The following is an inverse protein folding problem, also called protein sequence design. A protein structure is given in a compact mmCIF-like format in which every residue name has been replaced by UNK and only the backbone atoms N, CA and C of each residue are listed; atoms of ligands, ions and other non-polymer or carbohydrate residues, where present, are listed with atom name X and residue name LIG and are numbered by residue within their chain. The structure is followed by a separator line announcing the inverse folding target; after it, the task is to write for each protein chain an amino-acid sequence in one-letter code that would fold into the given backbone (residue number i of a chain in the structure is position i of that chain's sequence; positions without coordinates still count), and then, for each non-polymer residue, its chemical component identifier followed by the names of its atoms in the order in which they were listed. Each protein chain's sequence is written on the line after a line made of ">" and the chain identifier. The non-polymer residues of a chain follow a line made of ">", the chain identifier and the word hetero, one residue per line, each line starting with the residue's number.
data_IF_703861698579
#
_entry.id   IF_703861698579
#
_cell.length_a   1.000
_cell.length_b   1.000
_cell.length_c   1.000
_cell.angle_alpha   90.00
_cell.angle_beta   90.00
_cell.angle_gamma   90.00
#
_symmetry.space_group_name_H-M   'P 1'
#
loop_
_entity.id
_entity.type
_entity.pdbx_description
1 polymer ?
#
# COMPACT_ATOMS: atom_id res chain seq x y z
N UNK A 1 -32.77 1.04 -14.76
CA UNK A 1 -32.54 -0.08 -13.88
C UNK A 1 -32.53 0.39 -12.50
N UNK A 2 -32.63 -0.37 -11.69
CA UNK A 2 -32.40 0.50 -10.09
C UNK A 2 -30.94 -0.37 -9.84
N UNK A 3 -30.04 1.17 -9.59
CA UNK A 3 -28.50 0.90 -9.02
C UNK A 3 -28.41 -0.35 -8.57
N UNK A 4 -27.86 -0.85 -8.48
CA UNK A 4 -27.57 -2.10 -7.56
C UNK A 4 -26.59 -1.79 -5.84
N UNK A 5 -27.16 -1.44 -4.96
CA UNK A 5 -26.59 -0.73 -3.95
C UNK A 5 -25.46 -1.89 -3.29
N UNK A 6 -24.62 -1.98 -2.62
CA UNK A 6 -23.65 -2.46 -1.84
C UNK A 6 -22.96 -1.65 -0.60
N UNK A 7 -22.84 -2.45 0.41
CA UNK A 7 -22.32 -2.11 1.54
C UNK A 7 -20.70 -2.25 1.72
N UNK A 8 -20.09 -1.20 2.10
CA UNK A 8 -18.51 -0.69 2.57
C UNK A 8 -18.57 -0.49 4.19
N UNK A 9 -18.12 -1.55 4.57
CA UNK A 9 -17.34 -1.37 5.63
C UNK A 9 -16.27 -1.01 6.01
N UNK A 10 -15.52 0.17 6.91
CA UNK A 10 -14.27 0.95 7.11
C UNK A 10 -14.10 1.17 8.08
N UNK A 11 -13.12 1.52 9.17
CA UNK A 11 -12.63 2.45 9.80
C UNK A 11 -13.57 3.77 9.94
N UNK A 12 -14.35 4.17 9.99
CA UNK A 12 -14.53 6.03 10.00
C UNK A 12 -13.27 6.84 9.52
N UNK A 13 -12.12 6.73 10.08
CA UNK A 13 -10.89 7.38 10.30
C UNK A 13 -11.05 7.56 8.66
N UNK A 14 -10.85 6.41 7.74
CA UNK A 14 -10.34 6.00 6.48
C UNK A 14 -11.22 6.34 5.57
N UNK A 15 -12.51 6.52 5.53
CA UNK A 15 -13.79 7.24 5.06
C UNK A 15 -14.43 8.59 4.92
N UNK A 16 -14.05 9.35 6.00
CA UNK A 16 -13.65 10.83 6.45
C UNK A 16 -12.87 11.28 5.45
N UNK A 17 -13.56 12.16 4.95
CA UNK A 17 -12.84 13.58 4.10
C UNK A 17 -11.89 14.18 4.68
N UNK A 18 -12.10 14.76 5.81
CA UNK A 18 -11.41 15.60 6.72
C UNK A 18 -10.18 15.04 7.65
N UNK A 19 -10.20 13.53 7.40
CA UNK A 19 -8.85 12.70 8.08
C UNK A 19 -7.48 13.31 7.14
N UNK A 20 -6.72 13.05 7.80
CA UNK A 20 -5.42 13.00 7.48
C UNK A 20 -4.69 11.83 6.29
N UNK A 21 -4.64 12.48 5.01
CA UNK A 21 -3.61 11.73 4.19
C UNK A 21 -2.82 10.52 4.76
N UNK A 22 -2.80 9.40 4.06
CA UNK A 22 -2.06 8.30 4.39
C UNK A 22 -2.20 7.21 3.30
N UNK A 23 -1.38 6.31 2.95
CA UNK A 23 -1.27 5.37 2.38
C UNK A 23 -2.48 4.65 2.68
N UNK A 24 -3.30 4.56 3.89
CA UNK A 24 -4.29 3.09 3.84
C UNK A 24 -5.26 3.94 3.27
N UNK A 25 -5.47 5.68 3.59
CA UNK A 25 -6.42 6.19 2.89
C UNK A 25 -6.43 6.60 1.24
N UNK A 26 -5.45 6.31 1.05
CA UNK A 26 -5.50 6.44 -0.52
C UNK A 26 -6.03 5.08 -1.11
N UNK A 27 -5.56 3.87 -0.57
CA UNK A 27 -5.71 2.63 -0.96
C UNK A 27 -7.43 2.12 -0.10
N UNK A 28 -8.20 2.86 0.38
CA UNK A 28 -9.13 2.84 0.17
C UNK A 28 -10.42 3.38 -0.08
N UNK A 29 -9.67 4.95 -0.60
CA UNK A 29 -10.61 5.53 -1.31
C UNK A 29 -10.64 4.73 -3.22
N UNK A 30 -9.66 4.04 -3.67
CA UNK A 30 -9.30 3.18 -4.36
C UNK A 30 -10.32 2.41 -4.68
N UNK A 31 -10.23 1.33 -3.67
CA UNK A 31 -11.05 0.41 -3.58
C UNK A 31 -12.75 0.98 -3.68
N UNK A 32 -12.71 2.07 -2.87
CA UNK A 32 -14.42 2.48 -3.23
C UNK A 32 -14.19 3.63 -4.57
N UNK A 33 -13.32 4.09 -5.35
CA UNK A 33 -13.81 4.38 -6.61
C UNK A 33 -13.81 3.11 -7.43
N UNK A 34 -13.11 2.02 -7.83
CA UNK A 34 -13.13 0.56 -8.07
C UNK A 34 -14.49 0.60 -7.93
N UNK A 35 -15.13 0.12 -6.81
CA UNK A 35 -16.50 -0.27 -6.93
C UNK A 35 -17.96 0.49 -7.43
N UNK A 36 -17.66 2.01 -6.91
CA UNK A 36 -18.31 2.56 -7.30
C UNK A 36 -18.78 2.85 -9.16
N UNK A 37 -17.87 2.39 -9.92
CA UNK A 37 -17.49 1.78 -11.27
C UNK A 37 -18.65 0.98 -11.78
N UNK A 38 -19.42 0.20 -10.76
CA UNK A 38 -20.46 -0.92 -11.33
C UNK A 38 -21.72 -0.49 -9.95
N UNK A 39 -21.34 -0.03 -9.12
CA UNK A 39 -22.23 -0.54 -7.95
C UNK A 39 -22.19 1.13 -6.98
N UNK A 40 -23.29 1.74 -6.27
CA UNK A 40 -23.62 2.28 -5.56
C UNK A 40 -23.03 1.97 -4.24
N UNK A 41 -22.49 2.43 -3.83
CA UNK A 41 -21.44 2.16 -1.83
C UNK A 41 -22.57 2.77 -1.03
N UNK A 42 -22.96 2.45 0.05
CA UNK A 42 -23.50 2.41 1.11
C UNK A 42 -22.04 2.64 1.76
N UNK A 43 -21.29 3.54 2.71
CA UNK A 43 -20.43 3.44 3.93
C UNK A 43 -21.09 3.17 5.05
N UNK A 44 -20.47 2.08 5.67
CA UNK A 44 -20.57 1.94 6.94
C UNK A 44 -19.26 2.24 8.04
N UNK A 45 -19.91 3.44 8.45
CA UNK A 45 -18.29 3.31 9.47
C UNK A 45 -18.37 2.86 11.10
N UNK A 46 -17.26 2.44 10.48
CA UNK A 46 -17.15 1.48 12.29
C UNK A 46 -15.76 2.10 12.82
N UNK A 47 -15.36 1.98 14.74
CA UNK A 47 -14.70 2.89 15.08
C UNK A 47 -13.96 1.77 15.96
N UNK A 48 -12.97 2.10 16.22
CA UNK A 48 -11.73 1.08 17.14
C UNK A 48 -12.66 0.96 18.67
N UNK A 49 -12.48 -0.57 18.82
CA UNK A 49 -12.52 -0.78 20.57
C UNK A 49 -11.43 0.20 21.70
N UNK A 50 -12.22 0.96 21.89
CA UNK A 50 -11.51 1.68 22.98
C UNK A 50 -11.30 1.24 24.36
N UNK A 51 -12.11 0.22 24.80
CA UNK A 51 -11.91 -0.44 26.07
C UNK A 51 -11.06 -0.81 26.99
N UNK A 52 -10.55 -0.47 28.32
CA UNK A 52 -9.07 -0.37 29.04
C UNK A 52 -9.28 -2.52 29.05
N UNK A 53 -10.26 -2.96 29.14
CA UNK A 53 -9.88 -4.60 28.66
C UNK A 53 -9.18 -4.90 27.34
N UNK A 54 -9.80 -4.45 26.43
CA UNK A 54 -9.15 -4.97 25.13
C UNK A 54 -7.53 -3.94 25.04
N UNK A 55 -7.66 -3.11 25.58
CA UNK A 55 -6.08 -2.26 25.81
C UNK A 55 -5.07 -3.27 26.29
N UNK A 56 -5.30 -4.22 27.10
CA UNK A 56 -4.51 -4.86 27.82
C UNK A 56 -4.59 -6.28 27.19
N UNK A 57 -5.60 -7.16 26.82
CA UNK A 57 -5.69 -7.78 25.68
C UNK A 57 -4.64 -7.74 24.45
N UNK A 58 -4.34 -6.53 24.01
CA UNK A 58 -3.64 -6.45 23.25
C UNK A 58 -2.46 -6.46 22.81
N UNK A 59 -2.05 -5.49 24.37
CA UNK A 59 -0.64 -5.62 24.57
C UNK A 59 0.21 -7.13 25.48
N UNK A 60 -0.83 -8.26 25.33
CA UNK A 60 -0.85 -9.38 25.89
C UNK A 60 -0.71 -10.64 25.16
N UNK A 61 -1.40 -9.65 23.53
CA UNK A 61 -1.07 -10.64 22.49
C UNK A 61 -2.04 -11.56 22.20
N UNK A 62 -3.32 -11.09 23.39
CA UNK A 62 -4.94 -11.58 22.95
C UNK A 62 -5.89 -11.39 22.24
N UNK A 63 -5.80 -9.97 22.19
CA UNK A 63 -6.99 -9.31 21.34
C UNK A 63 -6.43 -9.33 19.74
N UNK A 64 -5.65 -10.49 19.03
CA UNK A 64 -5.89 -10.18 17.54
C UNK A 64 -7.18 -10.31 17.12
N UNK A 65 -7.12 -9.26 16.20
CA UNK A 65 -8.09 -9.42 15.20
C UNK A 65 -9.91 -8.78 15.67
N UNK A 66 -9.44 -7.78 16.91
CA UNK A 66 -10.78 -7.91 18.03
C UNK A 66 -10.78 -6.32 18.13
N UNK A 67 -10.16 -5.31 16.84
CA UNK A 67 -10.18 -3.63 17.06
C UNK A 67 -11.16 -3.32 16.99
N UNK A 68 -12.47 -4.06 16.58
CA UNK A 68 -14.03 -3.78 16.36
C UNK A 68 -15.02 -4.51 16.93
N UNK A 69 -15.72 -3.72 17.78
CA UNK A 69 -16.68 -4.75 18.98
C UNK A 69 -17.90 -4.74 18.06
N UNK A 70 -17.75 -5.86 16.89
CA UNK A 70 -19.03 -6.30 15.97
C UNK A 70 -20.45 -6.20 16.10
N UNK A 71 -20.34 -6.81 18.01
CA UNK A 71 -21.89 -7.06 18.29
C UNK A 71 -22.36 -5.78 18.40
N UNK A 72 -22.06 -4.69 18.62
CA UNK A 72 -22.68 -3.22 18.82
C UNK A 72 -23.46 -2.92 17.65
N UNK A 73 -22.82 -2.92 16.51
CA UNK A 73 -23.09 -3.04 14.83
C UNK A 73 -24.21 -3.58 14.86
N UNK A 74 -24.65 -4.79 14.94
CA UNK A 74 -25.50 -5.85 14.91
C UNK A 74 -27.28 -5.41 14.36
N UNK A 75 -27.31 -4.21 15.27
CA UNK A 75 -28.67 -3.57 14.84
C UNK A 75 -28.58 -2.41 13.74
N UNK A 76 -27.78 -2.03 13.61
CA UNK A 76 -27.64 -1.03 12.57
C UNK A 76 -27.25 -1.70 11.26
N UNK A 77 -26.39 -2.82 11.59
CA UNK A 77 -26.36 -3.80 10.13
C UNK A 77 -27.56 -4.09 9.53
N UNK A 78 -28.47 -4.67 10.53
CA UNK A 78 -29.75 -5.55 9.93
C UNK A 78 -30.23 -4.34 9.36
N UNK A 79 -30.49 -3.17 10.12
CA UNK A 79 -31.24 -2.49 9.15
C UNK A 79 -30.67 -1.92 7.88
N UNK A 80 -29.60 -1.44 7.96
CA UNK A 80 -28.97 -0.94 6.63
C UNK A 80 -29.25 -2.19 5.65
N UNK A 81 -28.78 -3.46 5.47
CA UNK A 81 -28.68 -4.63 5.25
C UNK A 81 -30.43 -5.00 4.45
N UNK A 82 -31.10 -4.54 4.92
CA UNK A 82 -32.99 -5.04 4.97
C UNK A 82 -33.46 -3.98 4.06
N UNK A 83 -33.20 -2.55 5.15
CA UNK A 83 -33.60 -1.22 3.53
C UNK A 83 -33.12 -1.23 2.30
N UNK A 84 -31.74 -1.69 2.36
CA UNK A 84 -31.41 -1.01 0.87
C UNK A 84 -31.52 -2.64 0.47
N UNK A 85 -31.67 -3.55 0.59
CA UNK A 85 -31.95 -4.72 -0.43
C UNK A 85 -30.42 -5.59 -0.65
N UNK A 86 -29.32 -5.92 0.50
CA UNK A 86 -27.53 -5.58 0.29
C UNK A 86 -27.77 -7.06 0.32
N UNK A 87 -27.18 -7.20 -0.73
CA UNK A 87 -26.42 -8.66 -1.57
C UNK A 87 -25.05 -9.08 -1.35
N UNK A 88 -24.61 -7.81 -1.45
CA UNK A 88 -22.88 -8.03 -1.25
C UNK A 88 -22.19 -6.81 -0.39
N UNK A 89 -21.62 -7.02 0.48
CA UNK A 89 -20.66 -6.59 1.39
C UNK A 89 -18.87 -6.35 1.15
N UNK A 90 -18.51 -5.53 0.74
CA UNK A 90 -16.94 -4.90 1.48
C UNK A 90 -16.56 -4.80 2.65
N UNK A 91 -15.62 -5.66 2.70
CA UNK A 91 -14.76 -5.36 3.97
C UNK A 91 -13.57 -4.51 4.11
N UNK A 92 -13.21 -3.37 4.51
CA UNK A 92 -11.91 -2.83 4.18
C UNK A 92 -11.23 -3.35 5.19
N UNK A 93 -9.97 -4.12 4.87
CA UNK A 93 -8.34 -4.19 5.57
C UNK A 93 -9.05 -5.77 6.29
N UNK A 94 -8.15 -6.30 6.65
CA UNK A 94 -8.14 -7.75 7.64
C UNK A 94 -8.43 -7.52 8.79
N UNK A 95 -8.20 -6.18 9.60
CA UNK A 95 -8.99 -5.81 10.96
C UNK A 95 -10.43 -5.65 10.99
N UNK A 96 -10.77 -5.73 10.11
CA UNK A 96 -12.79 -5.59 9.93
C UNK A 96 -12.99 -6.87 9.35
N UNK A 97 -12.41 -7.60 9.30
CA UNK A 97 -12.43 -9.55 8.80
C UNK A 97 -13.55 -10.09 10.10
N UNK A 98 -13.32 -9.96 11.25
CA UNK A 98 -14.30 -10.22 12.35
C UNK A 98 -16.01 -10.35 11.97
N UNK A 99 -15.88 -9.04 11.08
CA UNK A 99 -17.23 -8.76 10.76
C UNK A 99 -18.09 -9.83 9.98
N UNK A 100 -16.93 -11.12 8.95
CA UNK A 100 -17.81 -11.92 8.45
C UNK A 100 -18.71 -13.05 9.14
N UNK A 101 -18.17 -13.26 10.03
CA UNK A 101 -19.19 -14.16 10.99
C UNK A 101 -19.97 -13.43 11.18
N UNK A 102 -20.10 -12.28 11.50
CA UNK A 102 -21.66 -11.50 12.44
C UNK A 102 -22.41 -11.73 11.06
N UNK A 103 -21.97 -11.59 9.58
CA UNK A 103 -22.49 -11.36 8.22
C UNK A 103 -23.23 -12.72 8.23
N UNK A 104 -22.53 -13.65 8.15
CA UNK A 104 -22.61 -14.85 7.72
C UNK A 104 -23.74 -15.79 8.76
N UNK A 105 -23.64 -15.45 9.92
CA UNK A 105 -24.35 -15.62 11.18
C UNK A 105 -25.88 -15.40 10.72
N UNK A 106 -26.04 -14.16 10.22
CA UNK A 106 -27.19 -13.06 10.71
C UNK A 106 -27.74 -13.16 9.02
N UNK A 107 -27.03 -13.44 7.69
CA UNK A 107 -27.24 -12.87 6.24
C UNK A 107 -26.58 -14.15 5.66
N UNK A 108 -27.12 -15.62 5.83
CA UNK A 108 -26.18 -16.54 4.93
C UNK A 108 -25.79 -16.11 3.16
N UNK A 109 -26.86 -15.96 3.17
CA UNK A 109 -27.14 -15.72 1.35
C UNK A 109 -26.14 -13.99 0.79
N UNK A 110 -25.73 -13.05 2.10
CA UNK A 110 -25.13 -12.40 1.44
C UNK A 110 -23.36 -12.48 1.47
N UNK A 111 -22.90 -12.43 0.29
CA UNK A 111 -21.42 -12.22 0.01
C UNK A 111 -20.49 -11.31 0.54
N UNK A 112 -19.32 -11.60 0.81
CA UNK A 112 -18.53 -10.83 1.26
C UNK A 112 -17.23 -10.78 0.71
N UNK A 113 -16.40 -9.78 0.38
CA UNK A 113 -15.30 -9.64 -0.53
C UNK A 113 -14.60 -8.86 0.51
N UNK A 114 -13.17 -9.04 1.09
CA UNK A 114 -12.68 -8.45 1.42
C UNK A 114 -11.38 -7.47 0.88
N UNK A 115 -11.46 -6.69 0.61
CA UNK A 115 -10.53 -5.47 0.34
C UNK A 115 -9.34 -5.31 1.07
N UNK A 116 -8.15 -6.63 0.68
CA UNK A 116 -7.04 -6.49 1.62
C UNK A 116 -5.93 -5.22 1.07
N UNK A 117 -5.33 -4.70 2.26
CA UNK A 117 -3.91 -3.43 1.72
C UNK A 117 -2.68 -4.24 1.95
N UNK A 118 -2.32 -5.49 2.29
CA UNK A 118 -1.81 -6.54 2.13
C UNK A 118 -1.79 -7.24 3.34
N UNK A 119 -0.74 -8.24 3.27
CA UNK A 119 -0.90 -9.39 4.49
C UNK A 119 -0.70 -8.94 5.65
N UNK A 120 -1.38 -8.55 7.37
CA UNK A 120 -0.87 -8.42 8.27
C UNK A 120 -0.12 -8.95 8.88
N UNK A 121 0.27 -10.52 8.79
CA UNK A 121 0.84 -11.49 9.57
C UNK A 121 1.92 -11.37 9.00
N UNK A 122 2.32 -11.51 7.78
CA UNK A 122 3.46 -11.62 6.92
C UNK A 122 4.56 -10.25 7.33
N UNK A 123 4.01 -8.79 7.47
CA UNK A 123 4.53 -7.38 7.72
C UNK A 123 5.07 -8.07 9.68
N UNK A 124 3.67 -7.88 10.37
CA UNK A 124 4.32 -8.39 11.34
C UNK A 124 5.44 -9.46 11.75
N UNK A 125 5.29 -10.56 10.95
CA UNK A 125 7.00 -11.35 10.93
C UNK A 125 7.99 -10.75 10.90
N UNK A 126 8.43 -9.83 9.13
CA UNK A 126 9.10 -9.37 9.50
C UNK A 126 9.42 -7.98 10.79
N UNK A 127 8.50 -7.31 11.14
CA UNK A 127 9.15 -6.55 12.89
C UNK A 127 9.66 -7.38 13.31
N UNK A 128 9.22 -8.68 13.56
CA UNK A 128 9.94 -9.44 14.15
C UNK A 128 11.00 -10.45 14.14
N UNK A 129 11.40 -11.18 12.79
CA UNK A 129 12.49 -11.42 11.90
C UNK A 129 13.31 -10.45 11.84
N UNK A 130 13.07 -9.62 10.94
CA UNK A 130 14.48 -8.72 10.41
C UNK A 130 14.63 -7.29 10.85
N UNK A 131 13.48 -6.77 11.61
CA UNK A 131 13.92 -5.20 12.41
C UNK A 131 13.72 -5.66 13.99
N UNK A 132 13.83 -6.99 14.26
CA UNK A 132 14.47 -7.25 15.63
C UNK A 132 13.76 -6.65 16.90
N UNK A 133 12.41 -5.84 16.78
CA UNK A 133 11.33 -4.98 17.20
C UNK A 133 11.07 -5.28 18.24
N UNK A 134 11.08 -6.70 19.33
CA UNK A 134 10.88 -6.96 19.92
C UNK A 134 11.87 -7.54 20.66
N UNK A 135 12.07 -7.63 22.16
CA UNK A 135 13.24 -8.40 23.30
C UNK A 135 12.56 -9.20 23.95
N UNK A 136 13.37 -9.70 24.82
CA UNK A 136 13.29 -10.76 26.16
C UNK A 136 11.85 -10.87 25.68
N UNK A 137 10.98 -10.98 26.89
CA UNK A 137 9.53 -11.35 26.79
C UNK A 137 8.22 -10.95 25.66
N UNK A 138 8.62 -9.94 25.41
CA UNK A 138 8.17 -9.12 24.79
C UNK A 138 7.90 -10.17 23.52
N UNK A 139 9.56 -10.26 22.83
CA UNK A 139 9.45 -10.88 21.62
C UNK A 139 8.08 -12.82 22.02
N UNK A 140 8.22 -13.74 22.72
CA UNK A 140 7.57 -14.39 23.47
C UNK A 140 6.28 -14.36 22.70
N UNK A 141 5.86 -12.87 23.38
CA UNK A 141 4.34 -12.28 23.24
C UNK A 141 4.16 -12.28 21.84
N UNK A 142 5.03 -11.41 21.09
CA UNK A 142 4.78 -11.56 19.69
C UNK A 142 4.78 -12.41 18.55
N UNK A 143 5.82 -13.46 19.08
CA UNK A 143 5.14 -15.10 18.38
C UNK A 143 4.50 -15.68 18.50
N UNK A 144 3.50 -15.50 19.78
CA UNK A 144 2.10 -16.29 20.01
C UNK A 144 1.18 -15.61 19.44
N UNK A 145 1.14 -14.06 19.56
CA UNK A 145 0.34 -13.24 18.51
C UNK A 145 0.84 -13.45 17.18
N UNK A 146 1.62 -13.67 15.91
CA UNK A 146 1.92 -14.04 15.19
C UNK A 146 1.15 -15.16 14.58
N UNK A 147 1.63 -16.16 15.26
CA UNK A 147 0.92 -17.67 15.37
C UNK A 147 -0.82 -17.53 15.65
N UNK A 148 -0.93 -16.87 16.62
CA UNK A 148 -2.74 -16.45 16.43
C UNK A 148 -3.08 -15.57 15.46
N UNK A 149 -2.78 -14.72 14.68
CA UNK A 149 -3.04 -14.00 13.13
C UNK A 149 -3.18 -15.08 12.36
N UNK A 150 -2.09 -15.96 12.23
CA UNK A 150 -2.08 -16.73 11.19
C UNK A 150 -3.44 -18.20 10.85
N UNK A 151 -3.55 -18.30 12.41
CA UNK A 151 -4.55 -19.12 12.56
C UNK A 151 -6.01 -18.48 12.15
N UNK A 152 -6.45 -16.90 12.87
CA UNK A 152 -7.34 -16.53 12.89
C UNK A 152 -7.77 -15.97 11.32
N UNK A 153 -6.48 -15.60 10.81
CA UNK A 153 -6.86 -15.29 9.04
C UNK A 153 -6.96 -16.87 7.84
N UNK A 154 -6.30 -17.70 8.29
CA UNK A 154 -7.21 -19.03 7.66
C UNK A 154 -8.78 -19.26 8.25
N UNK A 155 -8.82 -19.08 9.54
CA UNK A 155 -10.43 -19.73 9.91
C UNK A 155 -11.70 -18.64 9.03
N UNK A 156 -10.96 -17.39 9.29
CA UNK A 156 -11.80 -16.22 8.66
C UNK A 156 -11.88 -16.57 6.93
N UNK A 157 -10.95 -16.50 6.12
CA UNK A 157 -10.89 -16.79 4.86
C UNK A 157 -12.31 -17.73 4.48
N UNK A 158 -12.60 -18.51 4.95
CA UNK A 158 -13.77 -19.82 4.75
C UNK A 158 -15.03 -18.91 5.17
N UNK A 159 -15.02 -17.43 5.62
CA UNK A 159 -16.70 -16.57 5.71
C UNK A 159 -16.15 -16.00 4.18
N UNK A 160 -15.28 -15.51 3.60
CA UNK A 160 -15.11 -14.52 2.43
C UNK A 160 -14.99 -15.22 0.99
N UNK A 161 -16.11 -14.56 0.15
CA UNK A 161 -16.35 -15.05 -0.92
C UNK A 161 -15.06 -14.70 -2.03
N UNK A 162 -14.66 -13.17 -1.95
CA UNK A 162 -13.44 -13.13 -2.25
C UNK A 162 -12.54 -12.38 -1.83
N UNK A 163 -11.13 -12.22 -2.08
CA UNK A 163 -10.31 -11.55 -1.44
C UNK A 163 -9.54 -10.64 -2.98
N UNK A 164 -9.88 -9.53 -2.39
CA UNK A 164 -9.05 -8.28 -3.32
C UNK A 164 -8.00 -7.87 -2.38
N UNK A 165 -6.61 -8.24 -3.59
CA UNK A 165 -5.50 -8.05 -2.90
C UNK A 165 -4.74 -6.69 -3.86
N UNK A 166 -3.83 -6.14 -3.46
CA UNK A 166 -3.22 -4.90 -4.05
C UNK A 166 -1.54 -5.12 -5.05
N UNK A 167 -1.29 -6.65 -4.60
CA UNK A 167 -0.24 -6.91 -5.24
C UNK A 167 -0.15 -8.82 -5.57
N UNK A 168 0.51 -9.26 -6.54
CA UNK A 168 1.14 -10.42 -7.23
C UNK A 168 1.62 -11.56 -5.71
N UNK A 169 2.72 -10.94 -4.89
CA UNK A 169 2.80 -11.62 -3.93
C UNK A 169 1.68 -11.62 -2.78
N UNK A 170 0.68 -10.83 -2.31
CA UNK A 170 -0.05 -11.20 -1.92
C UNK A 170 -1.23 -11.98 -1.89
N UNK A 171 -1.62 -11.98 -3.59
CA UNK A 171 -2.32 -13.02 -4.43
C UNK A 171 -1.90 -14.64 -3.57
N UNK A 172 -0.52 -14.96 -3.73
CA UNK A 172 0.05 -15.87 -3.03
C UNK A 172 -0.21 -16.21 -1.73
N UNK A 173 -0.15 -15.39 -0.92
CA UNK A 173 0.06 -15.29 0.70
C UNK A 173 -1.51 -15.58 0.85
N UNK A 174 -2.62 -14.56 0.45
CA UNK A 174 -4.03 -15.14 0.99
C UNK A 174 -4.24 -16.58 0.06
N UNK A 175 -3.99 -16.94 -0.85
CA UNK A 175 -4.21 -18.22 -1.48
C UNK A 175 -3.19 -19.38 -0.39
N UNK A 176 -2.12 -19.11 -0.09
CA UNK A 176 -1.56 -19.98 0.48
C UNK A 176 -2.06 -20.46 2.32
N UNK A 177 -3.05 -18.94 3.00
CA UNK A 177 -3.54 -19.17 4.06
C UNK A 177 -4.88 -19.81 4.02
N UNK A 178 -5.43 -19.82 2.53
CA UNK A 178 -6.57 -20.32 2.58
C UNK A 178 -7.73 -19.79 1.94
N UNK A 179 -7.33 -18.69 1.36
CA UNK A 179 -8.58 -18.34 0.42
C UNK A 179 -8.73 -18.87 -0.89
N UNK A 180 -9.92 -19.41 -1.20
CA UNK A 180 -10.54 -19.83 -2.57
C UNK A 180 -10.58 -18.67 -2.92
N UNK A 181 -11.01 -17.46 -3.40
CA UNK A 181 -10.67 -16.55 -4.36
C UNK A 181 -10.31 -15.75 -4.13
N UNK A 182 -9.08 -15.39 -4.98
CA UNK A 182 -8.04 -13.93 -4.73
C UNK A 182 -8.05 -13.61 -6.39
N UNK A 183 -8.03 -12.27 -6.24
CA UNK A 183 -8.03 -11.59 -6.99
C UNK A 183 -6.74 -10.29 -7.22
N UNK A 184 -6.11 -9.96 -7.59
CA UNK A 184 -5.38 -8.89 -7.72
C UNK A 184 -5.95 -7.75 -8.30
N UNK A 185 -5.62 -6.87 -7.63
CA UNK A 185 -6.58 -5.39 -8.35
C UNK A 185 -5.13 -4.42 -8.70
N UNK A 186 -5.34 -4.47 -9.76
CA UNK A 186 -3.51 -3.34 -10.13
C UNK A 186 -3.70 -1.97 -9.68
N UNK A 187 -2.82 -1.02 -9.10
CA UNK A 187 -2.48 0.19 -9.04
C UNK A 187 -3.30 1.01 -10.25
N UNK A 188 -4.16 1.83 -10.18
CA UNK A 188 -4.34 3.16 -11.32
C UNK A 188 -2.98 4.01 -10.98
N UNK A 189 -3.01 4.93 -12.26
CA UNK A 189 -1.88 5.70 -12.57
C UNK A 189 -2.70 7.12 -13.03
N UNK A 190 -2.88 7.73 -11.86
CA UNK A 190 -3.85 9.03 -12.79
C UNK A 190 -2.86 10.13 -13.45
N UNK A 191 -3.44 10.51 -14.46
CA UNK A 191 -2.34 11.82 -15.31
C UNK A 191 -2.62 12.90 -14.12
N UNK A 192 -1.71 13.08 -13.49
CA UNK A 192 -1.06 14.41 -13.15
C UNK A 192 0.49 14.94 -13.39
N UNK A 193 0.68 15.23 -14.96
CA UNK A 193 1.65 15.24 -15.34
C UNK A 193 2.38 16.66 -15.06
N UNK A 194 3.89 16.43 -14.16
CA UNK A 194 3.95 18.19 -14.58
C UNK A 194 5.20 17.97 -15.03
N UNK A 195 5.29 19.59 -14.76
CA UNK A 195 7.36 20.17 -15.90
C UNK A 195 8.22 19.36 -15.41
N UNK A 196 9.15 18.83 -16.51
CA UNK A 196 10.23 18.08 -15.53
C UNK A 196 11.83 18.84 -16.73
N UNK A 197 12.24 19.46 -15.48
CA UNK A 197 13.74 20.60 -15.73
C UNK A 197 14.52 20.05 -15.04
N UNK A 198 15.46 18.75 -15.43
CA UNK A 198 15.93 17.71 -14.81
C UNK A 198 17.69 18.39 -15.14
N UNK A 199 18.11 18.87 -13.18
CA UNK A 199 19.32 19.23 -12.95
C UNK A 199 20.21 17.91 -12.79
N UNK A 200 21.29 17.89 -13.70
CA UNK A 200 22.53 16.88 -13.93
C UNK A 200 22.85 16.47 -12.84
N UNK A 201 23.16 14.99 -12.50
CA UNK A 201 23.73 14.10 -11.24
C UNK A 201 22.41 14.17 -10.16
N UNK A 202 20.94 15.26 -9.85
CA UNK A 202 20.02 15.38 -9.47
C UNK A 202 18.84 13.97 -9.15
N UNK A 203 18.76 13.35 -8.01
CA UNK A 203 18.19 12.16 -7.89
C UNK A 203 17.52 12.62 -6.56
N UNK A 204 15.89 11.96 -6.68
CA UNK A 204 15.12 12.67 -5.65
C UNK A 204 14.23 11.39 -5.02
N UNK A 205 14.49 11.22 -3.43
CA UNK A 205 13.20 10.13 -2.71
C UNK A 205 12.19 11.26 -2.09
N UNK A 206 11.41 11.23 -1.78
CA UNK A 206 9.83 11.35 -0.87
C UNK A 206 9.25 10.56 -0.26
N UNK A 207 8.86 10.76 0.49
CA UNK A 207 8.26 9.79 2.00
C UNK A 207 8.72 10.49 3.15
N UNK A 208 7.86 9.52 3.92
CA UNK A 208 8.21 9.31 5.31
C UNK A 208 9.69 8.62 5.79
N UNK A 209 10.34 9.03 6.73
CA UNK A 209 11.38 8.61 6.86
C UNK A 209 11.86 7.71 8.09
N UNK A 210 10.63 7.87 8.83
CA UNK A 210 10.35 7.25 9.94
C UNK A 210 9.79 5.53 9.89
N UNK A 211 9.18 5.51 8.09
CA UNK A 211 8.60 4.01 7.77
C UNK A 211 10.05 3.39 7.31
N UNK A 212 10.18 2.33 8.49
CA UNK A 212 11.55 1.61 7.95
C UNK A 212 12.01 0.65 6.55
N UNK A 213 11.11 0.13 6.15
CA UNK A 213 11.34 0.14 4.61
C UNK A 213 11.62 1.38 3.65
N UNK A 214 11.34 2.70 4.14
CA UNK A 214 12.16 3.53 3.45
C UNK A 214 13.41 3.98 3.76
N UNK A 215 13.41 4.31 5.25
CA UNK A 215 14.37 4.20 5.88
C UNK A 215 16.37 3.06 5.61
N UNK A 216 15.48 1.81 5.70
CA UNK A 216 16.57 1.06 5.31
C UNK A 216 17.10 1.19 3.63
N UNK A 217 15.95 1.07 2.88
CA UNK A 217 16.28 1.48 1.38
C UNK A 217 17.33 2.31 1.17
N UNK A 218 16.90 3.59 1.86
CA UNK A 218 17.49 4.49 1.63
C UNK A 218 19.30 4.97 1.96
N UNK A 219 19.66 3.94 3.58
CA UNK A 219 20.78 3.97 4.32
C UNK A 219 21.30 2.73 3.04
N UNK A 220 21.01 1.82 2.68
CA UNK A 220 21.41 0.84 2.14
C UNK A 220 22.04 1.22 0.41
N UNK A 221 21.18 1.82 -0.18
CA UNK A 221 21.56 2.64 -1.17
C UNK A 221 22.58 3.86 -1.08
N UNK A 222 22.29 4.65 -0.07
CA UNK A 222 23.62 5.58 -0.06
C UNK A 222 25.10 4.82 0.67
N UNK A 223 25.30 3.47 1.34
CA UNK A 223 25.96 2.67 1.18
C UNK A 223 26.92 2.03 -0.13
N UNK A 224 25.59 1.80 -0.46
CA UNK A 224 26.47 1.17 -1.93
C UNK A 224 26.99 2.73 -2.85
N UNK A 225 26.21 3.78 -2.86
CA UNK A 225 26.49 4.81 -3.55
C UNK A 225 28.33 5.40 -2.82
N UNK A 226 28.05 5.10 -1.78
CA UNK A 226 29.75 5.69 -0.88
C UNK A 226 30.41 4.95 -1.29
N UNK A 227 30.41 3.25 -0.99
CA UNK A 227 31.50 2.50 -1.59
C UNK A 227 31.68 2.53 -3.28
N UNK A 228 30.96 2.98 -4.20
CA UNK A 228 31.10 3.29 -5.44
C UNK A 228 31.81 4.74 -5.68
N UNK A 229 32.14 5.45 -4.65
CA UNK A 229 32.86 6.70 -5.05
C UNK A 229 32.25 8.05 -5.72
N UNK A 230 30.58 7.58 -5.54
CA UNK A 230 29.79 9.07 -5.75
C UNK A 230 29.34 10.38 -5.63
N UNK A 231 30.70 10.55 -6.02
CA UNK A 231 30.44 12.15 -5.59
C UNK A 231 30.16 13.11 -5.94
N UNK A 232 29.81 12.95 -7.61
CA UNK A 232 29.07 13.62 -8.44
C UNK A 232 27.05 13.63 -8.31
N UNK A 233 26.93 12.82 -7.61
CA UNK A 233 25.83 12.70 -7.27
C UNK A 233 24.49 13.29 -6.28
N UNK A 234 23.98 14.24 -6.28
CA UNK A 234 23.08 14.78 -5.22
C UNK A 234 21.58 14.14 -5.08
N UNK A 235 21.63 13.07 -4.11
CA UNK A 235 20.69 12.69 -3.67
C UNK A 235 19.70 13.63 -3.05
N UNK A 236 18.55 14.33 -3.22
CA UNK A 236 17.50 15.39 -2.72
C UNK A 236 16.60 13.90 -1.64
N UNK A 237 16.40 14.36 -0.32
CA UNK A 237 15.29 13.64 -0.24
C UNK A 237 14.18 14.80 1.31
N UNK A 238 12.96 14.23 0.57
CA UNK A 238 11.49 14.92 0.87
C UNK A 238 11.28 14.10 1.87
N UNK A 239 10.43 14.76 3.16
CA UNK A 239 9.83 13.93 3.83
C UNK A 239 9.68 14.11 5.57
N UNK A 240 9.44 13.58 5.89
CA UNK A 240 8.80 13.44 7.56
C UNK A 240 10.00 12.84 8.27
N UNK A 241 10.16 13.09 9.83
CA UNK A 241 11.41 12.52 10.61
C UNK A 241 12.87 13.40 10.35
N UNK A 242 12.69 14.71 10.72
CA UNK A 242 13.62 15.82 10.71
C UNK A 242 14.99 14.73 11.27
N UNK A 243 15.01 14.05 12.20
CA UNK A 243 15.99 13.28 13.01
C UNK A 243 17.01 12.72 12.07
N UNK A 244 15.95 11.52 11.36
CA UNK A 244 16.13 10.80 10.40
C UNK A 244 17.46 11.26 9.50
N UNK A 245 16.57 12.59 8.74
CA UNK A 245 16.83 12.67 8.00
C UNK A 245 18.16 13.88 7.95
N UNK A 246 18.68 14.40 9.29
CA UNK A 246 19.46 14.98 9.35
C UNK A 246 21.32 13.80 9.96
N UNK A 247 20.57 12.69 9.96
CA UNK A 247 21.39 11.89 10.14
C UNK A 247 21.93 11.46 8.90
N UNK A 248 21.05 11.22 8.42
CA UNK A 248 21.32 10.58 6.65
C UNK A 248 22.47 11.89 5.88
N UNK A 249 22.07 12.86 5.86
CA UNK A 249 22.51 14.23 5.42
C UNK A 249 24.02 13.95 6.14
N UNK A 250 24.07 14.52 7.34
CA UNK A 250 25.71 14.46 8.62
C UNK A 250 26.50 12.86 7.79
N UNK A 251 25.92 11.76 7.80
CA UNK A 251 26.43 10.39 7.26
C UNK A 251 27.09 10.91 5.86
N UNK A 252 26.22 10.85 5.31
CA UNK A 252 26.58 10.80 3.70
C UNK A 252 26.52 12.68 2.72
N UNK A 253 27.66 13.00 2.62
CA UNK A 253 28.24 14.43 1.84
C UNK A 253 27.27 14.57 0.61
N UNK A 254 26.69 13.53 -0.39
CA UNK A 254 26.33 13.50 -1.04
C UNK A 254 24.11 13.99 -0.84
N UNK A 255 24.41 13.28 0.09
CA UNK A 255 22.76 14.10 0.72
C UNK A 255 22.25 14.90 0.89
N UNK A 256 21.22 15.83 0.60
CA UNK A 256 20.47 16.93 0.87
C UNK A 256 19.48 16.98 1.47
N UNK A 257 19.01 16.70 2.79
CA UNK A 257 17.88 16.73 3.32
C UNK A 257 16.78 17.93 3.61
N UNK A 258 15.83 17.95 2.73
CA UNK A 258 14.71 19.12 2.48
C UNK A 258 14.34 19.40 3.71
N UNK A 259 13.61 18.47 3.88
CA UNK A 259 12.59 18.53 5.38
C UNK A 259 11.60 17.97 4.59
N UNK A 260 10.20 18.52 5.79
CA UNK A 260 8.91 18.45 4.89
C UNK A 260 8.43 19.42 3.82
N UNK A 261 8.31 19.25 2.78
CA UNK A 261 8.02 20.25 1.60
C UNK A 261 5.92 20.53 1.60
N UNK A 262 5.56 21.70 1.47
CA UNK A 262 4.23 21.84 0.65
C UNK A 262 4.29 21.40 -0.36
N UNK A 263 2.82 21.02 -0.77
CA UNK A 263 2.73 20.30 -2.31
C UNK A 263 3.42 21.06 -3.14
N UNK A 264 3.05 22.15 -3.01
CA UNK A 264 3.58 23.29 -3.98
C UNK A 264 5.31 23.55 -3.97
N UNK A 265 5.55 23.51 -3.20
CA UNK A 265 7.02 23.34 -2.84
C UNK A 265 7.77 21.70 -3.70
N UNK A 266 6.76 20.66 -3.20
CA UNK A 266 7.47 19.60 -3.65
C UNK A 266 7.24 20.07 -5.10
N UNK A 267 6.56 19.95 -6.00
CA UNK A 267 6.09 20.17 -7.37
C UNK A 267 7.30 20.80 -7.90
N UNK A 268 7.91 22.20 -7.05
CA UNK A 268 9.22 22.71 -7.63
C UNK A 268 10.24 21.90 -7.24
N UNK A 269 10.67 21.31 -6.45
CA UNK A 269 11.94 20.27 -6.08
C UNK A 269 11.86 19.04 -6.87
N UNK A 270 10.76 17.95 -7.46
CA UNK A 270 10.66 16.94 -8.08
C UNK A 270 11.16 17.37 -9.69
N UNK A 271 10.56 18.72 -10.14
CA UNK A 271 10.86 19.05 -11.75
C UNK A 271 11.96 19.06 -11.78
N UNK A 272 12.80 18.99 -10.53
CA UNK A 272 14.54 19.48 -11.02
C UNK A 272 15.40 18.06 -10.80
N UNK A 273 14.59 16.65 -10.37
CA UNK A 273 15.16 15.55 -10.12
C UNK A 273 14.86 14.93 -11.76
N UNK A 274 16.32 14.35 -11.69
CA UNK A 274 16.67 12.99 -13.38
C UNK A 274 15.71 11.84 -13.35
N UNK A 275 15.88 11.16 -12.01
CA UNK A 275 14.91 10.15 -11.78
C UNK A 275 14.35 10.40 -9.93
N UNK A 276 13.13 10.01 -10.04
CA UNK A 276 13.08 9.41 -8.69
C UNK A 276 13.44 8.28 -8.95
N UNK A 277 13.55 8.10 -7.03
CA UNK A 277 13.98 6.84 -6.69
C UNK A 277 12.48 6.01 -5.79
N UNK A 278 12.94 4.13 -5.82
CA UNK A 278 11.88 3.70 -5.12
C UNK A 278 12.73 2.40 -4.41
N UNK A 279 13.66 2.80 -3.56
CA UNK A 279 14.61 1.77 -3.11
C UNK A 279 14.08 1.02 -2.20
N UNK A 280 13.25 -0.02 -2.66
CA UNK A 280 12.07 -1.25 -1.82
C UNK A 280 13.02 -2.32 -1.82
N UNK A 281 13.84 -2.67 -1.36
CA UNK A 281 14.65 -4.12 -1.04
C UNK A 281 14.30 -5.62 -0.64
N UNK A 282 13.29 -4.88 0.46
CA UNK A 282 12.63 -6.35 0.58
C UNK A 282 10.89 -6.22 1.23
N UNK A 283 10.55 -7.54 1.71
CA UNK A 283 8.95 -7.19 1.51
C UNK A 283 8.54 -6.35 2.34
N UNK A 284 7.74 -5.12 2.19
CA UNK A 284 6.85 -4.98 2.84
C UNK A 284 5.56 -4.79 2.18
N UNK A 285 4.34 -4.74 3.29
CA UNK A 285 2.83 -4.51 3.03
C UNK A 285 2.79 -4.12 1.74
N UNK A 286 1.40 -4.17 0.94
CA UNK A 286 0.96 -3.22 0.24
C UNK A 286 1.60 -3.15 -1.08
N UNK A 287 1.17 -1.83 -1.77
CA UNK A 287 2.40 -1.68 -3.08
C UNK A 287 2.83 0.30 -2.68
N UNK A 288 3.77 0.01 -3.16
CA UNK A 288 4.83 1.64 -2.97
C UNK A 288 3.86 2.60 -3.94
N UNK A 289 3.28 3.68 -2.81
CA UNK A 289 2.26 4.46 -3.38
C UNK A 289 3.12 6.02 -4.17
N UNK A 290 4.31 5.79 -3.70
CA UNK A 290 5.48 6.67 -3.87
C UNK A 290 5.61 6.58 -5.59
N UNK A 291 5.58 5.50 -5.82
CA UNK A 291 6.17 5.17 -7.06
C UNK A 291 4.81 5.33 -7.97
N UNK A 292 3.68 5.13 -7.40
CA UNK A 292 2.56 5.86 -8.58
C UNK A 292 1.99 7.04 -8.52
N UNK A 293 2.75 7.90 -7.72
CA UNK A 293 2.81 9.52 -7.49
C UNK A 293 3.72 9.95 -8.58
N UNK A 294 5.00 8.97 -8.47
CA UNK A 294 5.79 9.33 -9.34
C UNK A 294 5.97 9.66 -11.13
N UNK A 295 5.19 8.07 -11.27
CA UNK A 295 4.80 7.61 -12.61
C UNK A 295 3.43 8.94 -12.83
N UNK A 296 2.54 9.06 -11.84
CA UNK A 296 1.27 10.36 -12.31
C UNK A 296 1.90 11.01 -13.02
N UNK A 297 2.92 11.76 -12.17
CA UNK A 297 4.03 12.89 -12.38
C UNK A 297 4.28 13.03 -13.31
N UNK A 298 4.67 12.28 -14.18
CA UNK A 298 5.34 11.63 -15.18
C UNK A 298 7.06 11.59 -14.94
N UNK A 299 7.46 11.21 -13.82
CA UNK A 299 8.87 11.64 -13.50
C UNK A 299 9.84 9.89 -13.76
N UNK A 300 10.53 9.92 -14.79
CA UNK A 300 11.57 8.99 -14.76
C UNK A 300 11.90 8.28 -13.28
N UNK A 301 11.79 7.25 -13.26
CA UNK A 301 11.93 6.17 -11.94
C UNK A 301 13.20 5.02 -12.15
N UNK A 302 13.68 5.16 -10.65
CA UNK A 302 14.84 4.08 -10.68
C UNK A 302 14.15 3.29 -9.48
N UNK A 303 13.70 1.76 -9.94
CA UNK A 303 12.80 1.10 -8.59
C UNK A 303 13.39 0.05 -8.58
N UNK A 304 12.87 -1.24 -7.65
CA UNK A 304 13.48 -2.15 -7.37
C UNK A 304 12.17 -3.41 -8.07
N UNK A 305 12.09 -4.65 -8.73
CA UNK A 305 10.81 -5.27 -8.53
C UNK A 305 10.16 -5.64 -7.50
N UNK A 306 10.54 -5.61 -6.65
CA UNK A 306 9.91 -5.38 -5.56
C UNK A 306 8.64 -4.09 -5.36
N UNK A 307 9.31 -2.91 -5.26
CA UNK A 307 9.03 -1.74 -5.14
C UNK A 307 7.65 -1.30 -6.69
N UNK A 308 7.89 -2.42 -7.72
CA UNK A 308 6.67 -2.14 -8.25
C UNK A 308 5.72 -3.04 -8.22
N UNK A 309 5.49 -4.15 -7.36
CA UNK A 309 4.42 -4.88 -7.00
C UNK A 309 3.36 -4.25 -7.13
N UNK A 310 2.09 -4.80 -7.75
CA UNK A 310 1.17 -4.37 -7.64
C UNK A 310 0.42 -3.14 -8.98
N UNK A 311 1.38 -2.57 -9.00
CA UNK A 311 1.74 -2.02 -10.56
C UNK A 311 1.50 -2.44 -11.79
N UNK A 312 0.94 -2.74 -12.77
CA UNK A 312 0.86 -3.67 -13.96
C UNK A 312 0.62 -2.85 -15.30
N UNK A 313 1.33 -2.99 -16.59
CA UNK A 313 1.10 -2.02 -18.06
C UNK A 313 1.42 -3.14 -18.62
N UNK A 314 1.06 -3.09 -20.05
CA UNK A 314 1.41 -3.57 -21.11
C UNK A 314 3.02 -2.99 -21.69
N UNK A 315 2.79 -1.97 -22.12
CA UNK A 315 4.01 -0.79 -23.44
C UNK A 315 4.46 -0.04 -21.80
N UNK A 316 5.72 0.26 -22.50
CA UNK A 316 7.04 1.01 -21.22
C UNK A 316 7.50 0.68 -20.49
N UNK A 317 8.71 1.33 -20.24
CA UNK A 317 9.79 0.73 -19.20
C UNK A 317 10.02 1.46 -18.10
N UNK A 318 10.56 1.20 -16.85
CA UNK A 318 11.18 2.03 -16.21
C UNK A 318 12.26 1.28 -15.59
N UNK A 319 13.63 2.01 -14.90
CA UNK A 319 14.73 1.76 -14.66
C UNK A 319 14.50 0.32 -13.60
N UNK A 320 14.76 -0.13 -13.43
CA UNK A 320 14.55 -1.31 -12.17
C UNK A 320 16.27 -2.42 -11.92
N UNK A 321 16.13 -2.78 -10.91
CA UNK A 321 17.49 -3.22 -9.96
C UNK A 321 16.88 -4.27 -8.96
N UNK A 322 17.51 -5.56 -8.69
CA UNK A 322 17.55 -6.07 -7.54
C UNK A 322 17.84 -5.72 -6.21
N UNK A 323 18.88 -5.26 -6.39
CA UNK A 323 20.10 -4.36 -5.24
C UNK A 323 20.38 -3.13 -4.90
N UNK A 324 20.71 -2.99 -3.65
CA UNK A 324 21.06 -1.79 -3.42
C UNK A 324 22.52 -1.19 -4.20
N UNK A 325 23.37 -1.95 -4.53
CA UNK A 325 24.59 -1.94 -5.56
C UNK A 325 24.16 -1.79 -6.86
N UNK A 326 23.56 -2.47 -7.11
CA UNK A 326 22.61 -2.06 -9.07
C UNK A 326 21.86 -0.92 -9.49
N UNK A 327 21.27 -0.22 -7.94
CA UNK A 327 20.29 0.87 -8.23
C UNK A 327 21.19 1.83 -7.92
N UNK A 328 22.66 1.94 -6.70
CA UNK A 328 23.93 2.95 -7.08
C UNK A 328 24.61 3.04 -8.39
N UNK A 329 24.65 1.99 -9.51
CA UNK A 329 25.12 1.78 -10.34
C UNK A 329 24.19 2.94 -11.65
N UNK A 330 22.83 2.02 -11.64
CA UNK A 330 22.01 2.46 -12.28
C UNK A 330 21.97 4.43 -12.65
N UNK A 331 22.08 4.83 -11.08
CA UNK A 331 22.33 6.33 -10.97
C UNK A 331 23.60 6.78 -11.37
N UNK A 332 24.71 6.13 -11.16
CA UNK A 332 25.90 6.58 -11.45
C UNK A 332 25.72 6.72 -13.08
N UNK A 333 25.55 5.66 -13.83
CA UNK A 333 25.07 5.41 -15.25
C UNK A 333 24.04 6.42 -16.01
N UNK A 334 22.96 6.78 -15.29
CA UNK A 334 21.89 7.59 -15.82
C UNK A 334 21.56 8.97 -15.25
N UNK A 335 22.08 9.23 -14.09
CA UNK A 335 21.54 10.47 -13.51
C UNK A 335 22.19 11.94 -14.03
N UNK A 336 23.12 11.73 -14.81
CA UNK A 336 23.48 12.86 -15.88
C UNK A 336 22.99 12.78 -17.08
N UNK A 337 22.52 12.00 -17.74
CA UNK A 337 22.30 11.89 -19.07
C UNK A 337 20.70 12.04 -19.47
N UNK A 338 20.77 13.38 -19.49
CA UNK A 338 19.22 13.93 -20.04
C UNK A 338 18.35 13.75 -21.27
N UNK A 339 19.19 12.66 -22.11
CA UNK A 339 18.73 11.88 -23.07
C UNK A 339 18.06 10.77 -22.43
N UNK A 340 18.54 10.05 -21.47
CA UNK A 340 18.11 8.83 -21.42
C UNK A 340 16.70 9.41 -19.91
N UNK A 341 16.76 10.20 -19.82
CA UNK A 341 15.82 11.38 -18.44
C UNK A 341 14.64 11.34 -19.53
N UNK A 342 14.36 11.86 -20.60
CA UNK A 342 13.35 12.47 -21.71
C UNK A 342 13.19 10.88 -21.82
N UNK A 343 13.62 9.86 -22.33
CA UNK A 343 13.88 8.47 -22.89
C UNK A 343 12.56 7.99 -21.81
N UNK A 344 12.95 7.90 -20.82
CA UNK A 344 12.36 7.26 -19.77
C UNK A 344 11.30 8.10 -19.67
N UNK A 345 11.17 9.04 -19.08
CA UNK A 345 9.91 9.93 -19.05
C UNK A 345 8.84 9.98 -20.44
N UNK A 346 8.87 9.99 -21.56
CA UNK A 346 8.12 9.15 -22.53
C UNK A 346 7.85 7.41 -22.64
N UNK A 347 8.78 7.29 -21.71
CA UNK A 347 8.38 5.46 -21.43
C UNK A 347 7.22 5.29 -20.24
N UNK A 348 6.90 6.27 -19.57
CA UNK A 348 6.05 6.69 -18.88
C UNK A 348 4.40 7.24 -19.36
N UNK A 349 4.47 7.61 -20.47
CA UNK A 349 3.33 7.75 -20.89
C UNK A 349 2.71 6.92 -21.58
N UNK A 350 3.74 5.65 -22.17
CA UNK A 350 3.01 4.63 -22.42
C UNK A 350 2.51 3.39 -21.51
N UNK A 351 3.22 3.51 -20.34
CA UNK A 351 2.29 3.00 -19.20
C UNK A 351 1.27 3.08 -18.16
N UNK A 352 1.54 4.55 -18.45
CA UNK A 352 -0.02 5.60 -18.35
C UNK A 352 -1.45 5.04 -19.08
N UNK A 353 -0.93 4.81 -20.69
CA UNK A 353 -1.96 4.64 -21.51
C UNK A 353 -2.56 3.17 -21.65
N UNK A 354 -1.53 2.19 -20.58
CA UNK A 354 -1.35 0.81 -20.78
C UNK A 354 -1.81 -0.04 -19.27
N UNK A 355 -1.67 0.95 -18.46
CA UNK A 355 -2.61 0.65 -17.28
C UNK A 355 -3.80 0.08 -16.82
N UNK A 356 -4.69 -1.18 -16.39
CA UNK A 356 -5.42 -1.07 -16.71
C UNK A 356 -6.25 -0.25 -15.64
N UNK A 357 -7.57 -0.14 -16.06
CA UNK A 357 -8.94 1.05 -16.36
C UNK A 357 -9.36 -0.13 -14.61
N UNK A 358 -10.26 1.04 -13.97
CA UNK A 358 -11.20 0.62 -12.94
C UNK A 358 -12.26 -0.35 -13.19
N UNK A 359 -12.91 0.20 -14.70
CA UNK A 359 -14.44 -0.32 -14.86
C UNK A 359 -13.50 -1.85 -15.38
N UNK A 360 -12.13 -2.10 -15.91
CA UNK A 360 -11.93 -3.27 -16.29
C UNK A 360 -11.57 -4.42 -15.32
N UNK A 361 -11.33 -3.91 -14.39
CA UNK A 361 -10.86 -4.61 -12.99
C UNK A 361 -12.17 -5.15 -12.22
N UNK A 362 -13.28 -4.13 -12.23
CA UNK A 362 -14.00 -4.33 -11.64
C UNK A 362 -15.28 -5.61 -12.89
N UNK A 363 -15.42 -5.71 -13.61
CA UNK A 363 -15.62 -6.48 -14.39
C UNK A 363 -15.21 -7.70 -14.39
N UNK A 364 -13.87 -7.81 -13.68
CA UNK A 364 -13.13 -9.27 -13.82
C UNK A 364 -13.78 -9.78 -11.97
N UNK A 365 -14.06 -8.94 -11.33
CA UNK A 365 -14.33 -9.43 -9.76
C UNK A 365 -15.59 -9.67 -9.82
N UNK A 366 -16.84 -9.48 -10.75
CA UNK A 366 -18.20 -9.25 -11.30
C UNK A 366 -17.95 -10.91 -11.52
N UNK A 367 -17.13 -11.42 -12.64
CA UNK A 367 -17.55 -12.14 -13.60
C UNK A 367 -16.64 -13.37 -12.15
N UNK A 368 -16.34 -12.98 -11.39
CA UNK A 368 -16.35 -13.99 -10.39
C UNK A 368 -16.92 -14.78 -9.25
N UNK A 369 -18.03 -13.31 -9.24
CA UNK A 369 -18.69 -13.50 -8.14
C UNK A 369 -20.04 -14.35 -9.10
N UNK A 370 -20.18 -14.08 -10.29
CA UNK A 370 -21.22 -15.01 -11.07
C UNK A 370 -20.46 -16.78 -11.11
N UNK A 371 -19.35 -16.96 -11.13
CA UNK A 371 -18.92 -18.15 -11.72
C UNK A 371 -19.25 -19.07 -10.26
N UNK A 372 -19.46 -19.08 -9.54
CA UNK A 372 -20.42 -19.81 -8.59
C UNK A 372 -21.57 -20.06 -8.26
N UNK A 373 -22.10 -19.68 -9.10
CA UNK A 373 -23.72 -20.60 -9.14
C UNK A 373 -23.68 -21.74 -10.22
#
# INVERSE_FOLDING_TARGET
>A
MKEVQVLFISNSKYIDSNAAEGGVKLCTQEYIDLIATSFKVLLFPVALNKSFAYRIKKKIGIAVYQDYSTGEYLTQLRKVVSENNIDLIFLNLTNTITFSLLIKKNFPAVKIILCSHGNESGDFLHEIALHKKFKGFKKIIAHYALGKMLCLESEYRNNIDIVLTVSEVEEHIEKWIGAENVKMIARTIPDNKKEHQPVKGRVGFFGDLSHSPNFFGIEMLCDSLLKLHANEIELRLVGTDTEIGQLLHKKYAFVNYLGYLSEGDLEKEIITWTFALNPVFYYSRGVSTKLGKALSWGLPVITTLRGMRGYQWQNGEVLNCNSPTEMAILILKYSKDLKAAAYYRNQIELIKATAPGLQQMMNDVISLLQKKR
#
